data_IF_136582616107
#
_entry.id   IF_136582616107
#
_cell.length_a   1.000
_cell.length_b   1.000
_cell.length_c   1.000
_cell.angle_alpha   90.00
_cell.angle_beta   90.00
_cell.angle_gamma   90.00
#
_symmetry.space_group_name_H-M   'P 1'
#
loop_
_entity.id
_entity.type
_entity.pdbx_description
1 polymer ?
#
# COMPACT_ATOMS: atom_id res chain seq x y z
N UNK A 1 -11.19 23.45 -4.95
CA UNK A 1 -11.48 21.86 -4.74
C UNK A 1 -11.01 21.85 -6.18
N UNK A 2 -9.67 21.68 -6.93
CA UNK A 2 -9.11 21.09 -8.09
C UNK A 2 -10.65 19.71 -8.24
N UNK A 3 -11.32 20.04 -9.36
CA UNK A 3 -12.43 19.17 -9.67
C UNK A 3 -11.81 17.48 -9.96
N UNK A 4 -12.09 16.91 -9.13
CA UNK A 4 -11.60 14.96 -8.87
C UNK A 4 -11.89 14.66 -9.99
N UNK A 5 -12.83 14.87 -10.61
CA UNK A 5 -13.63 14.39 -11.46
C UNK A 5 -12.79 14.79 -13.08
N UNK A 6 -12.11 16.01 -12.84
CA UNK A 6 -11.60 16.25 -14.14
C UNK A 6 -10.17 15.33 -14.33
N UNK A 7 -9.55 14.90 -12.99
CA UNK A 7 -8.58 14.28 -12.81
C UNK A 7 -8.92 12.90 -13.21
N UNK A 8 -9.85 12.21 -12.88
CA UNK A 8 -10.65 10.69 -13.59
C UNK A 8 -10.75 10.99 -14.90
N UNK A 9 -11.20 12.03 -15.42
CA UNK A 9 -12.15 11.48 -16.74
C UNK A 9 -10.84 11.47 -17.43
N UNK A 10 -9.34 12.55 -17.39
CA UNK A 10 -8.04 12.57 -18.10
C UNK A 10 -7.19 11.12 -17.68
N UNK A 11 -7.57 10.49 -16.72
CA UNK A 11 -7.16 9.06 -16.63
C UNK A 11 -7.70 8.32 -17.35
N UNK A 12 -9.27 8.15 -17.50
CA UNK A 12 -9.77 7.42 -18.75
C UNK A 12 -9.38 7.75 -19.78
N UNK A 13 -9.54 8.80 -20.56
CA UNK A 13 -9.22 9.23 -21.66
C UNK A 13 -7.83 8.55 -22.20
N UNK A 14 -6.93 8.13 -21.11
CA UNK A 14 -5.64 7.22 -21.66
C UNK A 14 -5.75 6.27 -21.10
N UNK A 15 -6.51 5.42 -20.24
CA UNK A 15 -6.65 3.84 -19.60
C UNK A 15 -8.29 3.74 -19.59
N UNK A 16 -8.79 3.57 -20.79
CA UNK A 16 -9.95 3.47 -21.41
C UNK A 16 -11.04 2.06 -20.26
N UNK A 17 -10.08 1.30 -19.56
CA UNK A 17 -10.14 -0.03 -18.91
C UNK A 17 -9.31 -0.07 -17.64
N UNK A 18 -9.79 0.84 -16.07
CA UNK A 18 -9.40 0.78 -15.19
C UNK A 18 -10.00 0.38 -14.09
N UNK A 19 -9.77 -0.44 -13.15
CA UNK A 19 -10.18 -1.20 -12.12
C UNK A 19 -8.80 -1.75 -10.64
N UNK A 20 -9.13 -0.63 -9.79
CA UNK A 20 -8.34 -0.91 -8.84
C UNK A 20 -9.51 -0.46 -7.32
N UNK A 21 -8.55 -1.32 -6.83
CA UNK A 21 -9.30 -1.18 -4.98
C UNK A 21 -8.21 -0.80 -4.09
N UNK A 22 -7.82 0.63 -3.46
CA UNK A 22 -7.05 0.55 -2.65
C UNK A 22 -6.93 0.61 -1.13
N UNK A 23 -8.65 0.39 -0.63
CA UNK A 23 -9.35 0.35 0.53
C UNK A 23 -8.84 -0.65 1.24
N UNK A 24 -7.70 0.11 2.44
CA UNK A 24 -6.48 -0.64 2.98
C UNK A 24 -7.46 -2.08 4.02
N UNK A 25 -7.14 -3.28 4.37
CA UNK A 25 -7.75 -4.25 5.51
C UNK A 25 -6.54 -4.14 5.86
N UNK A 26 -6.36 -3.46 7.06
CA UNK A 26 -5.13 -3.95 8.11
C UNK A 26 -5.58 -5.26 9.27
N UNK A 27 -4.45 -6.26 9.00
CA UNK A 27 -4.27 -7.44 9.45
C UNK A 27 -3.75 -7.65 11.04
N UNK A 28 -4.41 -7.50 12.14
CA UNK A 28 -3.90 -7.49 13.46
C UNK A 28 -3.05 -8.33 13.73
N UNK A 29 -1.62 -8.28 14.63
CA UNK A 29 -1.29 -9.81 15.21
C UNK A 29 -1.46 -10.15 16.08
N UNK A 30 -0.49 -11.15 16.83
CA UNK A 30 -0.75 -11.48 18.06
C UNK A 30 1.06 -11.17 19.74
N UNK A 31 0.51 -10.04 20.35
CA UNK A 31 -0.99 -9.60 20.61
C UNK A 31 -1.79 -8.59 19.92
N UNK A 32 -3.07 -8.47 19.92
CA UNK A 32 -3.86 -7.77 19.26
C UNK A 32 -3.52 -6.11 18.86
N UNK A 33 -2.44 -5.72 20.08
CA UNK A 33 -2.24 -3.99 19.95
C UNK A 33 -0.91 -4.27 18.81
N UNK A 34 -1.40 -5.09 17.89
CA UNK A 34 0.27 -4.95 16.99
C UNK A 34 -0.54 -4.92 15.44
N UNK A 35 0.13 -4.27 14.71
CA UNK A 35 -0.64 -4.21 13.34
C UNK A 35 0.39 -5.35 12.66
N UNK A 36 -0.15 -6.28 11.73
CA UNK A 36 0.72 -7.50 10.94
C UNK A 36 1.26 -7.20 9.51
N UNK A 37 -0.03 -6.59 9.12
CA UNK A 37 0.00 -6.49 7.73
C UNK A 37 -1.26 -5.66 7.30
N UNK A 38 -1.32 -4.87 5.49
CA UNK A 38 -2.37 -4.42 5.10
C UNK A 38 -2.47 -5.10 3.69
N UNK A 39 -3.61 -5.69 3.23
CA UNK A 39 -4.16 -5.82 2.21
C UNK A 39 -5.01 -5.16 1.18
N UNK A 40 -4.56 -4.75 0.01
CA UNK A 40 -5.27 -4.00 -0.84
C UNK A 40 -5.77 -5.04 -1.62
N UNK A 41 -7.20 -5.18 -1.94
CA UNK A 41 -8.43 -5.46 -2.37
C UNK A 41 -8.11 -6.41 -3.89
N UNK A 42 -8.03 -5.07 -4.65
CA UNK A 42 -7.17 -5.01 -5.73
C UNK A 42 -6.07 -4.34 -6.38
N UNK A 43 -5.10 -4.77 -6.46
CA UNK A 43 -3.93 -3.48 -6.84
C UNK A 43 -4.00 -3.48 -8.25
N UNK A 44 -3.19 -2.17 -9.19
CA UNK A 44 -2.51 -1.89 -10.11
C UNK A 44 -1.01 -2.74 -10.45
N UNK A 45 -1.61 -4.06 -11.70
CA UNK A 45 -0.32 -4.43 -12.18
C UNK A 45 0.05 -4.46 -13.38
N UNK A 46 0.42 -2.76 -13.23
CA UNK A 46 1.01 -2.21 -14.73
C UNK A 46 2.74 -2.24 -14.93
N UNK A 47 3.05 -2.36 -13.82
CA UNK A 47 4.83 -2.32 -12.95
C UNK A 47 4.88 -3.58 -12.13
N UNK A 48 6.10 -3.42 -11.80
CA UNK A 48 6.84 -4.15 -10.43
C UNK A 48 6.63 -3.60 -9.82
N UNK A 49 5.09 -2.62 -8.94
CA UNK A 49 5.90 -1.36 -7.73
C UNK A 49 5.88 -2.28 -6.57
N UNK A 50 6.90 -1.66 -5.76
CA UNK A 50 7.44 -1.71 -4.79
C UNK A 50 6.90 -0.94 -3.50
N UNK A 51 6.91 -1.23 -2.52
CA UNK A 51 5.89 -0.67 -1.39
C UNK A 51 7.44 -0.44 -0.24
N UNK A 52 7.39 1.32 0.31
CA UNK A 52 7.35 1.32 1.35
C UNK A 52 6.67 1.92 2.47
N UNK A 53 7.19 1.55 3.75
CA UNK A 53 6.54 1.37 4.90
C UNK A 53 7.51 2.13 6.18
N UNK A 54 6.86 3.54 6.44
CA UNK A 54 6.87 4.37 7.47
C UNK A 54 5.73 4.19 8.85
N UNK A 55 6.68 3.98 9.75
CA UNK A 55 5.56 4.14 11.13
C UNK A 55 5.96 5.57 11.85
N UNK A 56 5.81 6.30 12.89
CA UNK A 56 5.83 7.66 12.97
C UNK A 56 7.59 8.27 12.02
N UNK A 57 8.31 8.10 12.75
CA UNK A 57 9.32 8.62 12.88
C UNK A 57 10.37 7.76 11.91
N UNK A 58 9.99 6.21 12.14
CA UNK A 58 10.98 5.14 11.56
C UNK A 58 10.63 4.92 10.15
N UNK A 59 11.68 4.73 8.97
CA UNK A 59 11.23 4.19 7.80
C UNK A 59 11.84 2.96 8.29
N UNK A 60 11.16 2.03 7.47
CA UNK A 60 11.74 0.84 7.82
C UNK A 60 12.11 0.34 5.91
N UNK A 61 12.00 1.39 4.87
CA UNK A 61 12.52 1.08 3.67
C UNK A 61 11.64 0.48 2.80
N UNK A 62 12.16 0.01 1.46
CA UNK A 62 11.47 -0.31 0.49
C UNK A 62 11.25 -1.77 0.30
N UNK A 63 10.44 -2.76 0.06
CA UNK A 63 10.62 -4.02 -0.13
C UNK A 63 9.47 -4.01 -1.24
N UNK A 64 9.77 -5.56 -1.94
CA UNK A 64 8.87 -6.04 -2.69
C UNK A 64 7.84 -6.57 -1.19
N UNK A 65 6.64 -6.62 -2.33
CA UNK A 65 5.72 -7.01 -1.52
C UNK A 65 5.01 -8.36 -1.97
N UNK A 66 4.42 -9.24 -1.13
CA UNK A 66 3.89 -10.53 -1.87
C UNK A 66 3.15 -10.65 -2.94
N UNK A 67 3.28 -11.57 -3.94
CA UNK A 67 2.83 -11.90 -5.33
C UNK A 67 1.22 -11.64 -5.04
N UNK A 68 0.43 -10.79 -6.02
CA UNK A 68 -0.66 -10.23 -6.53
C UNK A 68 -1.60 -11.70 -6.96
N UNK A 69 -2.67 -12.01 -6.06
CA UNK A 69 -3.67 -12.79 -5.92
C UNK A 69 -4.40 -13.12 -7.26
N UNK A 70 -5.11 -14.47 -7.02
CA UNK A 70 -6.13 -14.91 -8.13
C UNK A 70 -7.06 -13.54 -8.62
N UNK A 71 -7.45 -13.16 -7.01
CA UNK A 71 -8.53 -12.33 -6.98
C UNK A 71 -8.43 -10.21 -7.05
N UNK A 72 -6.51 -10.73 -7.75
CA UNK A 72 -6.47 -9.21 -8.06
C UNK A 72 -5.53 -8.62 -6.08
N UNK A 73 -5.83 -9.43 -5.23
CA UNK A 73 -5.73 -8.57 -4.18
C UNK A 73 -3.63 -8.54 -3.54
N UNK A 74 -3.54 -7.91 -2.65
CA UNK A 74 -2.14 -7.81 -2.69
C UNK A 74 -2.06 -7.64 -1.18
N UNK A 75 -0.61 -8.57 -0.70
CA UNK A 75 -0.66 -8.20 0.97
C UNK A 75 0.57 -8.23 1.07
N UNK A 76 1.01 -7.11 1.88
CA UNK A 76 2.53 -6.86 2.68
C UNK A 76 2.07 -6.97 3.93
N UNK A 77 3.27 -7.82 4.59
CA UNK A 77 3.47 -8.21 5.56
C UNK A 77 4.75 -7.38 6.22
N UNK A 78 4.15 -6.24 6.99
CA UNK A 78 5.00 -6.04 7.87
C UNK A 78 5.87 -6.33 8.50
N UNK A 79 5.85 -7.78 9.32
CA UNK A 79 6.93 -8.43 9.58
C UNK A 79 8.35 -8.57 8.66
N UNK A 80 8.08 -8.67 7.40
CA UNK A 80 9.40 -8.47 6.49
C UNK A 80 9.98 -7.31 6.32
N UNK A 81 9.30 -5.91 6.98
CA UNK A 81 10.15 -4.77 6.97
C UNK A 81 10.33 -5.16 8.25
N UNK A 82 10.11 -5.31 9.38
CA UNK A 82 10.78 -5.32 11.08
C UNK A 82 10.49 -6.51 11.51
N UNK A 83 12.05 -7.04 11.05
CA UNK A 83 12.80 -7.76 11.38
C UNK A 83 11.71 -9.01 12.30
N UNK A 84 10.76 -9.93 11.44
CA UNK A 84 9.68 -10.70 12.42
C UNK A 84 8.90 -10.32 13.30
N UNK A 85 8.47 -8.88 13.61
CA UNK A 85 7.97 -8.35 14.19
C UNK A 85 6.62 -7.40 13.74
N UNK A 86 5.63 -7.27 14.18
CA UNK A 86 4.34 -6.70 14.09
C UNK A 86 5.01 -4.75 13.97
N UNK A 87 3.84 -4.07 13.63
CA UNK A 87 3.95 -2.55 14.34
C UNK A 87 3.03 -2.03 14.92
N UNK A 88 3.46 -1.74 16.69
CA UNK A 88 2.19 -1.17 17.61
C UNK A 88 1.18 -0.48 16.42
N UNK A 89 -0.02 -0.56 16.78
CA UNK A 89 -1.21 0.12 16.69
C UNK A 89 -1.38 1.12 17.27
N UNK A 90 -0.65 1.70 18.60
CA UNK A 90 -0.57 2.96 18.57
C UNK A 90 0.32 4.19 17.98
N UNK A 91 1.32 3.79 16.54
CA UNK A 91 1.52 4.35 16.00
C UNK A 91 0.98 4.92 14.42
N UNK A 92 1.69 5.80 13.89
CA UNK A 92 1.25 6.11 12.98
C UNK A 92 1.50 5.65 11.34
N UNK A 93 1.11 4.58 10.66
CA UNK A 93 1.74 3.94 9.63
C UNK A 93 1.21 4.36 8.25
N UNK A 94 2.33 4.61 7.65
CA UNK A 94 2.11 4.80 6.58
C UNK A 94 2.93 4.16 5.49
N UNK A 95 1.54 4.01 4.47
CA UNK A 95 2.34 3.00 3.58
C UNK A 95 2.26 3.59 1.81
N UNK A 96 3.66 3.56 1.23
CA UNK A 96 3.91 4.31 -0.10
C UNK A 96 3.56 3.10 -1.47
N UNK A 97 3.04 3.11 -2.35
CA UNK A 97 3.39 2.71 -3.56
C UNK A 97 4.70 3.31 -4.13
N UNK A 98 5.75 2.61 -4.76
CA UNK A 98 6.68 3.17 -5.01
C UNK A 98 6.75 2.79 -6.83
N UNK A 99 6.91 3.75 -7.28
CA UNK A 99 7.10 3.66 -9.10
C UNK A 99 8.46 3.32 -9.30
N UNK A 100 8.87 1.71 -9.82
CA UNK A 100 10.04 0.96 -10.74
C UNK A 100 10.65 2.39 -11.67
N UNK A 101 9.98 2.93 -12.00
CA UNK A 101 10.81 3.74 -13.04
C UNK A 101 11.28 5.07 -12.82
N UNK A 102 10.56 6.01 -11.77
CA UNK A 102 10.87 7.18 -11.56
C UNK A 102 11.08 7.25 -10.00
N UNK A 103 11.35 6.16 -9.02
CA UNK A 103 11.32 6.57 -7.86
C UNK A 103 10.23 7.02 -6.78
N UNK A 104 9.30 7.66 -7.75
CA UNK A 104 8.22 8.51 -7.04
C UNK A 104 7.48 7.52 -5.84
N UNK A 105 7.19 7.87 -5.09
CA UNK A 105 6.37 7.64 -3.77
C UNK A 105 4.79 8.29 -3.71
N UNK A 106 3.72 7.31 -3.82
CA UNK A 106 2.45 7.68 -3.77
C UNK A 106 1.84 7.53 -2.44
N UNK A 107 1.31 8.12 -1.35
CA UNK A 107 0.80 7.49 0.18
C UNK A 107 -0.62 6.75 -0.78
N UNK A 108 -0.48 5.22 -0.47
CA UNK A 108 -1.85 4.79 -0.67
C UNK A 108 -2.59 3.74 0.65
N UNK A 109 -2.06 3.82 1.95
CA UNK A 109 -2.51 3.23 2.92
C UNK A 109 -2.25 4.84 4.14
N UNK A 110 -3.03 4.52 5.34
CA UNK A 110 -2.18 4.98 6.29
C UNK A 110 -3.63 4.60 7.87
N UNK A 111 -2.09 4.11 8.56
CA UNK A 111 -3.25 3.24 10.16
C UNK A 111 -3.07 5.09 10.96
N UNK A 112 -4.25 5.22 11.65
CA UNK A 112 -4.33 5.93 12.70
C UNK A 112 -5.18 5.73 13.12
#
# INVERSE_FOLDING_TARGET
>A
MSDQTDSIFAVIAKNPALCFDYNPRWGRGNPRSYIDNVTFPKVMTTKNFKYRVVADESDFGVRDAYGVQSDGSQKLNFLDWNAQHGIADSKTIKVYSVDPDSGNQYLVARWK
#
